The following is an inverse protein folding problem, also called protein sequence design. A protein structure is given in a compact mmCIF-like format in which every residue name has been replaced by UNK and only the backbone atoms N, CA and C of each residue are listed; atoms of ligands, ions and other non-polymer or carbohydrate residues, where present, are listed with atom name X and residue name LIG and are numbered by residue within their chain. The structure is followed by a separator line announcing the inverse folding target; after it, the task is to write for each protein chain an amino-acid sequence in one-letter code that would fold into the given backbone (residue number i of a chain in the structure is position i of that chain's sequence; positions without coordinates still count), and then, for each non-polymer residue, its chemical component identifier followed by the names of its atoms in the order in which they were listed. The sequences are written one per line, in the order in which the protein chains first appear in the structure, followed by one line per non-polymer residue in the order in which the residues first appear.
data_IF_322504163398
#
_entry.id   IF_322504163398
#
_cell.length_a   1.000
_cell.length_b   1.000
_cell.length_c   1.000
_cell.angle_alpha   90.00
_cell.angle_beta   90.00
_cell.angle_gamma   90.00
#
_symmetry.space_group_name_H-M   'P 1'
#
loop_
_entity.id
_entity.type
_entity.pdbx_description
1 polymer ?
#
# COMPACT_ATOMS: atom_id res chain seq x y z
N UNK A 1 28.85 4.91 9.31
CA UNK A 1 28.15 4.57 8.89
C UNK A 1 28.04 3.11 9.18
N UNK A 2 26.84 2.61 10.30
CA UNK A 2 26.79 0.66 10.50
C UNK A 2 25.86 0.96 9.62
N UNK A 3 24.69 1.52 8.86
CA UNK A 3 23.67 0.72 7.74
C UNK A 3 24.06 0.79 6.14
N UNK A 4 23.84 0.10 5.95
CA UNK A 4 23.79 -0.13 4.21
C UNK A 4 23.05 0.85 3.63
N UNK A 5 24.02 1.28 2.84
CA UNK A 5 23.31 2.72 1.92
C UNK A 5 22.99 2.42 0.63
N UNK A 6 21.95 2.35 0.18
CA UNK A 6 21.60 1.95 -1.31
C UNK A 6 21.31 3.44 -2.00
N UNK A 7 21.06 3.59 -3.63
CA UNK A 7 20.41 4.65 -4.23
C UNK A 7 19.62 3.57 -4.89
N UNK A 8 18.27 4.71 -5.21
CA UNK A 8 16.89 4.39 -6.14
C UNK A 8 17.38 4.52 -7.92
N UNK A 9 16.93 3.95 -8.75
CA UNK A 9 17.12 5.06 -10.26
C UNK A 9 16.71 6.28 -10.74
N UNK A 10 16.06 6.80 -9.32
CA UNK A 10 15.16 7.89 -8.91
C UNK A 10 16.39 8.67 -8.69
N UNK A 11 17.50 8.18 -8.39
CA UNK A 11 18.83 9.03 -7.43
C UNK A 11 18.41 9.48 -5.86
N UNK A 12 17.63 9.07 -5.32
CA UNK A 12 16.66 8.52 -3.69
C UNK A 12 18.00 7.91 -3.21
N UNK A 13 18.48 8.55 -2.29
CA UNK A 13 19.12 7.74 -1.33
C UNK A 13 18.01 7.13 0.00
N UNK A 14 18.65 6.13 0.19
CA UNK A 14 17.92 5.02 1.53
C UNK A 14 19.05 4.03 2.41
N UNK A 15 18.41 4.11 3.50
CA UNK A 15 19.57 3.64 4.50
C UNK A 15 18.36 2.07 5.13
N UNK A 16 18.96 1.50 5.66
CA UNK A 16 18.07 0.01 5.97
C UNK A 16 18.45 0.56 7.74
N UNK A 17 16.75 0.38 8.23
CA UNK A 17 16.82 0.65 9.68
C UNK A 17 15.56 -0.29 9.74
N UNK A 18 15.33 -0.89 10.52
CA UNK A 18 14.42 -2.09 11.21
C UNK A 18 13.42 -2.68 10.82
N UNK A 19 14.79 -2.94 9.53
CA UNK A 19 13.90 -4.14 8.86
C UNK A 19 13.16 -3.65 7.27
N UNK A 20 13.63 -2.19 7.23
CA UNK A 20 13.07 -1.55 5.98
C UNK A 20 13.98 -0.44 5.78
N UNK A 21 14.29 -0.46 4.56
CA UNK A 21 14.67 0.77 3.42
C UNK A 21 13.79 2.53 3.34
N UNK A 22 14.55 3.37 4.34
CA UNK A 22 14.07 4.39 4.58
C UNK A 22 14.63 5.55 3.89
N UNK A 23 14.18 6.16 2.84
CA UNK A 23 14.66 7.61 2.15
C UNK A 23 15.14 8.65 3.08
N UNK A 24 16.38 8.52 2.76
CA UNK A 24 17.41 10.12 3.62
C UNK A 24 17.85 11.13 2.35
N UNK A 25 17.37 12.44 3.00
CA UNK A 25 18.49 13.50 2.68
C UNK A 25 19.52 13.59 2.17
N UNK A 26 19.86 14.59 1.17
CA UNK A 26 21.39 14.80 1.00
C UNK A 26 21.90 15.69 2.55
N UNK A 27 20.42 16.36 2.96
CA UNK A 27 21.31 17.15 4.30
C UNK A 27 21.56 16.26 4.83
N UNK A 28 20.97 15.30 5.25
CA UNK A 28 21.44 14.25 6.82
C UNK A 28 22.57 13.70 5.70
N UNK A 29 22.68 13.25 5.32
CA UNK A 29 24.02 12.07 4.91
C UNK A 29 25.10 13.38 4.77
N UNK A 30 24.90 14.86 4.25
CA UNK A 30 26.15 15.90 4.53
C UNK A 30 26.54 16.05 6.28
N UNK A 31 25.39 16.14 6.68
CA UNK A 31 25.61 16.16 8.50
C UNK A 31 26.07 14.72 8.73
N UNK A 32 25.74 13.58 8.26
CA UNK A 32 26.82 12.12 8.88
C UNK A 32 27.95 12.34 8.38
N UNK A 33 28.42 12.74 7.18
CA UNK A 33 29.80 13.24 6.28
C UNK A 33 30.61 14.25 7.33
N UNK A 34 29.76 14.85 7.54
CA UNK A 34 30.18 16.38 8.69
C UNK A 34 30.67 15.74 9.75
N UNK A 35 30.08 14.84 10.63
CA UNK A 35 30.44 13.89 12.21
C UNK A 35 31.93 13.02 11.73
N UNK A 36 31.57 12.69 10.41
CA UNK A 36 33.10 12.10 10.43
C UNK A 36 34.16 13.04 10.34
N UNK A 37 34.25 13.83 9.18
CA UNK A 37 35.29 14.69 8.91
C UNK A 37 35.32 14.96 10.75
N UNK A 38 34.86 15.57 11.48
CA UNK A 38 34.92 15.81 12.74
C UNK A 38 35.55 15.24 13.80
N UNK A 39 35.31 13.98 13.45
CA UNK A 39 36.13 12.82 14.16
C UNK A 39 37.16 12.19 14.32
N UNK A 40 37.32 12.55 12.72
CA UNK A 40 38.69 12.23 12.51
C UNK A 40 39.81 13.67 12.35
N UNK A 41 39.37 15.00 12.94
CA UNK A 41 39.76 16.07 13.02
C UNK A 41 40.20 16.65 11.77
N UNK A 42 39.30 16.67 10.87
CA UNK A 42 39.64 17.03 9.38
C UNK A 42 38.77 18.38 9.04
N UNK A 43 39.46 19.16 9.02
CA UNK A 43 38.34 20.21 8.25
C UNK A 43 37.38 20.05 6.93
N UNK A 44 36.54 20.78 7.07
CA UNK A 44 35.22 20.61 5.54
C UNK A 44 34.90 21.85 5.32
N UNK A 45 34.73 22.17 4.19
CA UNK A 45 33.53 23.12 3.24
C UNK A 45 32.65 22.57 2.99
N UNK A 46 31.58 23.49 3.21
CA UNK A 46 29.93 23.04 2.76
C UNK A 46 30.12 22.52 1.09
N UNK A 47 31.27 22.39 0.04
CA UNK A 47 30.97 22.38 -1.22
C UNK A 47 32.21 20.92 -0.97
N UNK A 48 32.85 20.66 -0.16
CA UNK A 48 33.30 19.00 0.11
C UNK A 48 32.21 18.29 0.44
N UNK A 49 31.58 18.42 1.13
CA UNK A 49 30.11 17.80 1.78
C UNK A 49 29.26 17.52 0.72
N UNK A 50 29.25 18.65 -0.23
CA UNK A 50 28.29 18.31 -1.34
C UNK A 50 28.58 16.77 -2.34
N UNK A 51 30.15 17.80 -2.94
CA UNK A 51 30.67 17.04 -3.31
C UNK A 51 30.96 15.07 -3.25
N UNK A 52 31.19 15.49 -1.62
CA UNK A 52 31.01 13.90 -1.49
C UNK A 52 29.97 12.92 -1.22
N UNK A 53 28.55 14.19 -1.29
CA UNK A 53 27.31 13.52 -1.21
C UNK A 53 27.12 13.24 -2.62
N UNK A 54 27.70 14.08 -3.48
CA UNK A 54 27.51 13.46 -4.81
C UNK A 54 27.39 12.60 -5.75
N UNK A 55 29.15 12.70 -5.22
CA UNK A 55 30.04 11.32 -5.19
C UNK A 55 29.81 9.91 -4.95
N UNK A 56 28.85 10.15 -3.47
CA UNK A 56 27.97 8.61 -2.97
C UNK A 56 27.63 8.15 -4.29
N UNK A 57 26.51 8.91 -5.25
CA UNK A 57 25.70 8.19 -5.92
C UNK A 57 26.39 7.34 -6.93
N UNK A 58 27.75 7.64 -7.11
CA UNK A 58 28.68 6.61 -8.38
C UNK A 58 29.07 5.63 -7.47
N UNK A 59 29.10 5.82 -6.40
CA UNK A 59 29.92 4.23 -5.13
C UNK A 59 28.81 3.64 -4.75
N UNK A 60 27.66 4.04 -4.60
CA UNK A 60 26.68 3.47 -4.01
C UNK A 60 26.12 2.16 -4.78
N UNK A 61 25.79 1.27 -3.93
CA UNK A 61 24.89 0.12 -4.82
C UNK A 61 23.20 0.15 -5.37
N UNK A 62 23.22 -0.25 -6.99
CA UNK A 62 21.27 0.40 -6.76
C UNK A 62 20.52 -0.71 -6.17
N UNK A 63 19.58 -0.17 -6.01
CA UNK A 63 18.41 -0.88 -5.00
C UNK A 63 17.78 -2.23 -5.93
N UNK A 64 17.73 -3.36 -5.69
CA UNK A 64 17.20 -4.00 -6.61
C UNK A 64 15.67 -4.55 -6.71
N UNK A 65 15.15 -5.27 -7.26
CA UNK A 65 13.61 -5.11 -7.48
C UNK A 65 12.96 -5.35 -6.41
N UNK A 66 12.02 -5.10 -5.25
CA UNK A 66 11.16 -5.90 -4.54
C UNK A 66 10.79 -7.38 -4.60
N UNK A 67 10.80 -8.03 -3.93
CA UNK A 67 10.53 -9.54 -3.82
C UNK A 67 9.09 -9.02 -4.06
N UNK A 68 8.38 -9.97 -5.43
CA UNK A 68 6.93 -9.93 -5.37
C UNK A 68 6.21 -11.02 -4.56
N UNK A 69 6.82 -12.00 -4.02
CA UNK A 69 6.36 -13.43 -3.17
C UNK A 69 6.43 -12.91 -2.04
N UNK A 70 6.34 -12.00 -0.99
CA UNK A 70 6.80 -12.05 -0.08
C UNK A 70 5.75 -10.83 0.89
N UNK A 71 4.98 -10.67 1.77
CA UNK A 71 4.10 -9.95 2.28
C UNK A 71 4.89 -9.71 3.91
N UNK A 72 5.40 -8.21 3.78
CA UNK A 72 6.00 -7.48 4.79
C UNK A 72 5.39 -7.02 5.88
N UNK A 73 6.02 -7.79 7.08
CA UNK A 73 5.03 -7.87 8.25
C UNK A 73 6.52 -6.53 9.01
N UNK A 74 5.28 -6.40 10.59
CA UNK A 74 6.32 -5.70 11.11
C UNK A 74 7.46 -6.21 12.00
N UNK A 75 7.04 -7.30 12.30
CA UNK A 75 8.44 -8.32 13.10
C UNK A 75 9.05 -9.57 11.58
N UNK A 76 8.64 -9.20 10.62
CA UNK A 76 9.54 -10.63 9.72
C UNK A 76 8.83 -10.07 8.31
N UNK A 77 8.58 -11.61 7.13
CA UNK A 77 8.35 -11.46 5.83
C UNK A 77 7.65 -12.70 5.90
N UNK A 78 6.39 -12.70 5.67
CA UNK A 78 6.20 -14.11 4.79
C UNK A 78 6.54 -14.18 3.90
N UNK A 79 6.88 -15.26 3.75
CA UNK A 79 6.83 -15.65 1.80
C UNK A 79 5.98 -16.61 1.05
N UNK A 80 5.14 -15.78 0.51
CA UNK A 80 3.85 -16.66 -0.36
C UNK A 80 4.07 -18.32 -0.80
N UNK A 81 4.94 -18.29 -1.41
CA UNK A 81 5.66 -19.32 -2.45
C UNK A 81 6.03 -20.40 -1.55
N UNK A 82 6.63 -20.35 -0.46
CA UNK A 82 7.53 -21.28 0.29
C UNK A 82 6.36 -21.38 1.39
N UNK A 83 5.85 -20.96 1.83
CA UNK A 83 4.62 -20.33 3.11
C UNK A 83 5.63 -20.36 4.67
N UNK A 84 6.53 -19.87 4.39
CA UNK A 84 7.61 -19.52 5.61
C UNK A 84 7.59 -18.22 5.90
N UNK A 85 7.88 -18.04 7.25
CA UNK A 85 7.90 -16.84 8.37
C UNK A 85 9.38 -16.53 8.31
N UNK A 86 9.96 -15.52 7.91
CA UNK A 86 11.69 -15.21 8.65
C UNK A 86 11.77 -13.43 9.08
N UNK A 87 12.79 -13.38 9.51
CA UNK A 87 12.91 -12.32 10.00
C UNK A 87 13.33 -11.03 8.90
N UNK A 88 13.39 -9.83 8.71
CA UNK A 88 13.68 -8.91 7.77
C UNK A 88 15.39 -9.12 7.55
N UNK A 89 15.65 -9.21 6.24
CA UNK A 89 17.25 -8.74 5.75
C UNK A 89 16.72 -7.83 4.78
N UNK A 90 18.24 -7.01 4.70
CA UNK A 90 18.31 -5.90 3.82
C UNK A 90 17.95 -6.18 2.18
N UNK A 91 18.38 -7.66 1.84
CA UNK A 91 18.29 -8.34 0.48
C UNK A 91 16.75 -8.59 0.37
N UNK A 92 15.53 -8.09 1.06
CA UNK A 92 14.35 -8.12 0.89
C UNK A 92 14.00 -7.04 -0.18
N UNK A 93 14.49 -5.61 0.25
CA UNK A 93 14.16 -4.52 -0.26
C UNK A 93 13.22 -3.89 0.02
N UNK A 94 12.36 -3.99 1.07
CA UNK A 94 11.37 -3.40 2.04
C UNK A 94 11.65 -2.08 1.80
N UNK A 95 10.35 -1.37 1.33
CA UNK A 95 10.52 -0.16 1.47
C UNK A 95 9.49 0.32 2.68
N UNK A 96 8.55 -0.37 3.45
CA UNK A 96 7.54 -0.31 4.02
C UNK A 96 6.85 -2.09 4.65
N UNK A 97 6.73 -1.92 5.86
CA UNK A 97 5.63 -3.44 6.11
C UNK A 97 4.46 -2.74 6.38
N UNK A 98 3.43 -3.41 7.16
CA UNK A 98 2.31 -3.33 7.08
C UNK A 98 1.64 -3.41 8.45
N UNK A 99 2.64 -3.00 9.16
CA UNK A 99 2.65 -3.04 10.75
C UNK A 99 1.65 -3.93 11.65
N UNK A 100 1.41 -5.21 10.78
CA UNK A 100 0.92 -6.16 11.85
C UNK A 100 2.03 -7.09 12.11
N UNK A 101 1.88 -7.76 13.68
CA UNK A 101 2.51 -8.40 13.99
C UNK A 101 1.75 -10.05 13.53
N UNK A 102 2.90 -10.52 12.84
CA UNK A 102 2.53 -11.97 12.01
C UNK A 102 2.64 -13.24 13.30
N UNK A 103 1.78 -13.78 13.48
CA UNK A 103 1.69 -15.12 14.41
C UNK A 103 1.05 -16.63 13.25
N UNK A 104 2.01 -17.12 13.39
CA UNK A 104 1.74 -18.62 12.99
C UNK A 104 0.18 -19.29 13.33
N UNK A 105 -0.34 -19.49 12.58
CA UNK A 105 -2.05 -20.29 12.96
C UNK A 105 -1.69 -21.58 13.56
N UNK A 106 -2.73 -21.55 15.00
CA UNK A 106 -2.90 -22.71 15.51
C UNK A 106 -3.25 -23.62 14.84
N UNK A 107 -3.35 -25.25 14.96
CA UNK A 107 -4.40 -26.23 14.49
C UNK A 107 -5.84 -26.07 14.06
N UNK A 108 -6.23 -25.53 15.32
CA UNK A 108 -7.65 -25.41 15.63
C UNK A 108 -8.37 -23.80 15.14
N UNK A 109 -7.81 -22.95 14.70
CA UNK A 109 -7.86 -21.65 14.78
C UNK A 109 -8.92 -21.28 13.49
N UNK A 110 -10.02 -20.58 13.42
CA UNK A 110 -10.71 -20.50 12.27
C UNK A 110 -11.33 -18.94 12.85
N UNK A 111 -11.56 -18.22 11.34
CA UNK A 111 -12.19 -16.84 11.45
C UNK A 111 -13.36 -17.27 12.13
N UNK A 112 -14.25 -18.27 12.33
CA UNK A 112 -15.42 -17.69 13.21
C UNK A 112 -15.39 -17.60 14.41
N UNK A 113 -14.54 -18.44 15.36
CA UNK A 113 -14.14 -18.13 16.58
C UNK A 113 -13.46 -17.36 16.80
N UNK A 114 -12.10 -17.05 16.22
CA UNK A 114 -11.00 -16.41 16.59
C UNK A 114 -10.88 -15.17 16.16
N UNK A 115 -12.09 -14.67 15.18
CA UNK A 115 -12.08 -13.51 14.80
C UNK A 115 -13.81 -13.27 14.62
N UNK A 116 -14.58 -13.47 15.71
CA UNK A 116 -16.17 -13.64 14.98
C UNK A 116 -16.78 -12.02 14.42
N UNK A 117 -16.06 -10.90 15.16
CA UNK A 117 -16.49 -9.55 14.67
C UNK A 117 -16.42 -9.44 13.02
N UNK A 118 -14.96 -10.36 12.72
CA UNK A 118 -15.04 -9.90 11.24
C UNK A 118 -15.91 -11.30 10.78
N UNK A 119 -15.87 -12.17 11.13
CA UNK A 119 -16.58 -12.98 10.28
C UNK A 119 -17.83 -12.77 10.16
N UNK A 120 -18.32 -12.32 11.45
CA UNK A 120 -19.82 -11.95 11.42
C UNK A 120 -20.24 -10.78 10.29
N UNK A 121 -19.21 -9.69 10.23
CA UNK A 121 -19.27 -8.91 9.24
C UNK A 121 -19.23 -9.28 7.67
N UNK A 122 -18.53 -9.97 7.32
CA UNK A 122 -17.94 -11.06 6.19
C UNK A 122 -19.26 -12.15 5.99
N UNK A 123 -19.79 -12.98 6.39
CA UNK A 123 -20.89 -13.71 6.44
C UNK A 123 -22.14 -12.03 5.98
N UNK A 124 -22.47 -11.25 6.65
CA UNK A 124 -23.54 -10.15 6.32
C UNK A 124 -23.17 -9.74 5.06
N UNK A 125 -22.16 -8.72 4.78
CA UNK A 125 -21.58 -8.17 3.78
C UNK A 125 -21.32 -8.91 2.04
N UNK A 126 -21.01 -10.65 2.82
CA UNK A 126 -21.59 -11.93 1.77
C UNK A 126 -22.90 -12.17 0.93
N UNK A 127 -24.04 -11.59 2.30
CA UNK A 127 -25.28 -11.90 2.01
C UNK A 127 -25.39 -13.56 2.58
N UNK A 128 -24.62 -14.33 2.82
CA UNK A 128 -24.32 -15.87 3.22
C UNK A 128 -23.98 -16.52 2.22
N UNK A 129 -23.59 -15.99 0.99
CA UNK A 129 -23.10 -16.69 0.16
C UNK A 129 -21.77 -16.96 0.20
N UNK A 130 -21.00 -18.62 -0.03
CA UNK A 130 -19.77 -18.80 0.08
C UNK A 130 -18.73 -18.39 -0.82
N UNK A 131 -19.61 -18.15 -1.51
CA UNK A 131 -18.74 -18.01 -2.88
C UNK A 131 -18.42 -16.19 -3.15
N UNK A 132 -19.34 -15.42 -2.95
CA UNK A 132 -19.29 -13.81 -2.50
C UNK A 132 -17.96 -13.74 -1.59
N UNK A 133 -18.37 -14.47 -0.39
CA UNK A 133 -17.02 -14.72 1.02
C UNK A 133 -15.99 -14.54 0.31
N UNK A 134 -15.51 -15.90 -0.04
CA UNK A 134 -14.42 -16.19 -0.94
C UNK A 134 -13.74 -14.96 -1.99
N UNK A 135 -14.55 -14.21 -2.71
CA UNK A 135 -14.15 -13.40 -3.64
C UNK A 135 -14.04 -11.89 -2.78
N UNK A 136 -14.65 -12.13 -1.79
CA UNK A 136 -14.56 -10.34 -0.68
C UNK A 136 -12.93 -11.02 0.00
N UNK A 137 -12.38 -12.20 0.53
CA UNK A 137 -11.24 -12.79 0.63
C UNK A 137 -10.42 -12.94 -0.66
N UNK A 138 -10.27 -13.17 -1.21
CA UNK A 138 -9.54 -12.63 -2.79
C UNK A 138 -9.16 -11.61 -2.99
N UNK A 139 -9.72 -10.35 -2.49
CA UNK A 139 -10.21 -9.00 -2.67
C UNK A 139 -9.03 -8.06 -1.58
N UNK A 140 -9.42 -8.71 -0.17
CA UNK A 140 -8.67 -8.60 0.84
C UNK A 140 -6.97 -9.10 1.00
N UNK A 141 -6.96 -10.59 0.47
CA UNK A 141 -5.67 -10.55 0.14
C UNK A 141 -4.56 -10.22 -1.33
N UNK A 142 -5.39 -9.45 -2.42
CA UNK A 142 -4.66 -8.97 -3.31
C UNK A 142 -4.61 -7.48 -2.41
N UNK A 143 -4.75 -6.57 -1.01
CA UNK A 143 -4.35 -5.71 -0.16
C UNK A 143 -3.20 -6.22 0.20
N UNK A 144 -3.58 -7.41 0.76
CA UNK A 144 -2.59 -7.68 2.09
C UNK A 144 -1.05 -7.83 1.37
N UNK A 145 -0.85 -8.77 0.38
CA UNK A 145 -0.13 -9.51 -0.30
C UNK A 145 0.71 -7.90 -1.42
N UNK A 146 -0.06 -7.19 -1.68
CA UNK A 146 0.06 -5.68 -2.51
C UNK A 146 0.27 -6.55 -4.24
N UNK A 147 -0.71 -7.23 -4.49
CA UNK A 147 -0.73 -8.01 -6.12
C UNK A 147 -1.69 -6.76 -6.57
N UNK A 148 -0.89 -5.49 -7.16
CA UNK A 148 -1.15 -4.71 -7.87
C UNK A 148 -0.45 -5.07 -9.29
N UNK A 149 -0.37 -6.10 -9.55
CA UNK A 149 0.29 -6.87 -10.34
C UNK A 149 -0.63 -7.20 -11.14
N UNK A 150 -1.73 -7.92 -10.83
CA UNK A 150 -3.11 -8.07 -11.19
C UNK A 150 -3.70 -7.59 -11.83
N UNK A 151 -3.12 -6.45 -12.31
CA UNK A 151 -4.03 -5.19 -13.05
C UNK A 151 -5.37 -4.93 -12.85
N UNK A 152 -5.75 -5.33 -11.77
CA UNK A 152 -7.26 -4.90 -11.52
C UNK A 152 -6.85 -3.73 -10.41
N UNK A 153 -8.08 -2.80 -10.13
CA UNK A 153 -9.00 -2.35 -9.03
C UNK A 153 -10.53 -2.39 -8.59
N UNK A 154 -10.08 -2.61 -7.21
CA UNK A 154 -11.97 -3.01 -6.61
C UNK A 154 -12.58 -1.88 -6.44
N UNK A 155 -14.16 -1.88 -7.20
CA UNK A 155 -15.20 -0.97 -6.40
C UNK A 155 -16.22 -1.64 -5.58
N UNK A 156 -16.12 -0.96 -4.65
CA UNK A 156 -17.57 -1.40 -3.64
C UNK A 156 -17.64 -0.58 -3.73
N UNK A 157 -19.36 -1.38 -3.20
CA UNK A 157 -20.62 -0.37 -4.36
C UNK A 157 -21.67 -0.72 -3.33
N UNK A 158 -22.65 -0.05 -2.76
CA UNK A 158 -23.97 -0.20 -2.30
C UNK A 158 -24.34 1.16 -1.17
N UNK A 159 -25.62 1.25 -0.55
CA UNK A 159 -26.28 1.97 0.24
C UNK A 159 -25.33 2.60 1.25
N UNK A 160 -26.09 3.25 2.18
CA UNK A 160 -25.59 3.87 3.06
C UNK A 160 -25.64 2.17 4.07
N UNK A 161 -24.86 2.03 5.03
CA UNK A 161 -24.76 1.03 6.76
C UNK A 161 -24.75 -0.27 5.63
N UNK A 162 -24.01 -0.93 4.07
CA UNK A 162 -24.19 -1.88 3.63
C UNK A 162 -23.20 -2.46 4.17
N UNK A 163 -21.83 -1.39 5.23
CA UNK A 163 -20.70 -2.32 5.32
C UNK A 163 -19.69 -2.03 4.84
N UNK A 164 -19.87 -1.16 3.32
CA UNK A 164 -18.72 -0.92 2.55
C UNK A 164 -17.02 -0.01 3.48
N UNK A 165 -17.87 0.85 4.30
CA UNK A 165 -16.80 2.02 5.22
C UNK A 165 -15.90 0.61 6.34
N UNK A 166 -16.21 -0.29 6.70
CA UNK A 166 -15.77 -1.73 7.49
C UNK A 166 -14.48 -2.24 6.07
N UNK A 167 -15.24 -2.83 5.00
CA UNK A 167 -14.21 -3.34 4.01
C UNK A 167 -12.85 -2.51 3.97
N UNK A 168 -13.52 -1.00 3.30
CA UNK A 168 -12.57 0.15 3.35
C UNK A 168 -11.26 -0.21 4.73
N UNK A 169 -12.25 -0.11 5.95
CA UNK A 169 -11.03 -0.17 6.87
C UNK A 169 -10.45 -1.38 7.20
N UNK A 170 -10.99 -2.53 7.07
CA UNK A 170 -9.95 -3.93 7.13
C UNK A 170 -9.09 -3.79 5.88
N UNK A 171 -9.25 -3.41 5.26
CA UNK A 171 -7.95 -3.20 3.73
C UNK A 171 -7.08 -2.36 4.11
N UNK A 172 -7.40 -1.22 4.82
CA UNK A 172 -6.70 -0.11 5.70
C UNK A 172 -5.81 -0.76 6.60
N UNK A 173 -6.07 -1.54 7.32
CA UNK A 173 -5.38 -2.49 8.59
C UNK A 173 -4.05 -3.01 7.45
N UNK A 174 -5.03 -4.11 7.03
CA UNK A 174 -3.86 -4.92 6.03
C UNK A 174 -2.71 -4.68 5.26
N UNK A 175 -3.15 -3.63 4.50
CA UNK A 175 -2.23 -2.60 3.89
C UNK A 175 -1.12 -1.77 4.96
N UNK A 176 -2.11 -1.50 5.89
CA UNK A 176 -1.03 -0.73 6.68
C UNK A 176 -1.76 1.17 6.84
N UNK A 177 -2.02 1.41 7.35
CA UNK A 177 -2.27 3.11 7.44
C UNK A 177 -1.50 4.15 7.25
N UNK A 178 0.01 3.63 7.44
CA UNK A 178 0.93 4.51 6.53
C UNK A 178 1.44 4.20 5.27
N UNK A 179 0.74 2.95 4.53
CA UNK A 179 1.21 2.58 3.17
C UNK A 179 -0.36 3.17 2.63
N UNK A 180 -1.01 3.47 3.55
CA UNK A 180 -2.25 4.04 2.56
C UNK A 180 -2.46 5.75 2.13
N UNK A 181 -3.07 5.91 0.97
CA UNK A 181 -3.30 7.45 0.75
C UNK A 181 -4.74 7.30 0.23
N UNK A 182 -5.43 8.26 0.59
CA UNK A 182 -6.76 8.63 -0.03
C UNK A 182 -6.71 9.98 -1.11
N UNK A 183 -7.39 9.45 -2.39
CA UNK A 183 -7.72 10.82 -3.52
C UNK A 183 -9.22 10.91 -3.66
N UNK A 184 -8.96 11.07 -5.24
CA UNK A 184 -10.34 11.09 -5.96
C UNK A 184 -9.95 11.38 -7.41
N UNK A 185 -10.84 10.49 -8.68
CA UNK A 185 -10.36 10.40 -10.25
C UNK A 185 -9.43 11.59 -10.59
N UNK A 186 -9.66 12.56 -10.40
CA UNK A 186 -8.73 13.86 -10.76
C UNK A 186 -7.31 13.66 -10.16
N UNK A 187 -7.46 13.49 -9.04
CA UNK A 187 -5.88 13.58 -8.34
C UNK A 187 -5.09 12.22 -8.83
N UNK A 188 -5.67 11.32 -9.39
CA UNK A 188 -5.03 10.06 -10.43
C UNK A 188 -4.49 10.24 -11.96
N UNK A 189 -5.38 11.35 -12.62
CA UNK A 189 -5.33 12.17 -13.55
C UNK A 189 -3.91 13.34 -13.37
N UNK A 190 -3.95 13.91 -12.12
CA UNK A 190 -2.94 14.95 -12.40
C UNK A 190 -1.38 14.38 -11.75
N UNK A 191 -0.57 14.88 -12.65
CA UNK A 191 0.77 14.81 -12.11
C UNK A 191 1.54 14.99 -11.13
N UNK A 192 1.13 16.21 -10.58
CA UNK A 192 1.11 17.02 -9.17
C UNK A 192 0.76 16.30 -8.46
N UNK A 193 -0.63 16.17 -8.39
CA UNK A 193 -1.57 15.04 -7.41
C UNK A 193 -1.45 13.91 -7.05
N UNK A 194 -1.05 13.10 -7.95
CA UNK A 194 -0.30 12.04 -8.05
C UNK A 194 1.36 11.30 -6.91
N UNK A 195 1.71 12.86 -6.46
CA UNK A 195 2.75 12.20 -5.91
C UNK A 195 2.64 12.49 -4.51
N UNK A 196 1.38 12.27 -4.29
CA UNK A 196 1.01 11.69 -2.62
C UNK A 196 0.87 10.20 -2.77
N UNK A 197 0.46 9.51 -3.94
CA UNK A 197 0.55 8.51 -4.06
C UNK A 197 1.64 7.56 -4.37
N UNK A 198 2.72 8.08 -4.29
CA UNK A 198 4.27 7.67 -4.27
C UNK A 198 4.37 6.95 -2.66
N UNK A 199 4.97 5.31 -3.14
CA UNK A 199 5.57 4.79 -2.18
C UNK A 199 4.19 4.08 -0.89
N UNK A 200 3.21 4.48 -1.52
CA UNK A 200 1.63 3.56 -1.07
C UNK A 200 1.40 2.48 -1.99
N UNK A 201 0.89 1.59 -0.88
CA UNK A 201 0.59 0.19 -1.45
C UNK A 201 -0.90 0.01 -1.39
N UNK A 202 -1.79 1.32 -1.25
CA UNK A 202 -2.84 1.14 -1.24
C UNK A 202 -3.62 2.94 -1.25
N UNK A 203 -4.21 2.68 -2.84
CA UNK A 203 -4.97 4.17 -2.86
C UNK A 203 -6.57 4.30 -2.59
N UNK A 204 -7.21 4.63 -1.79
CA UNK A 204 -8.36 4.68 -1.47
C UNK A 204 -9.41 6.03 -2.07
N UNK A 205 -10.37 5.56 -3.08
CA UNK A 205 -10.69 6.64 -3.45
C UNK A 205 -12.58 6.76 -3.47
N UNK A 206 -12.67 7.24 -1.68
CA UNK A 206 -13.92 7.19 -0.86
C UNK A 206 -14.75 8.22 -2.29
N UNK A 207 -16.24 7.36 -1.93
CA UNK A 207 -17.51 8.25 -2.33
C UNK A 207 -17.37 9.45 -3.27
N UNK A 208 -16.68 8.85 -4.68
CA UNK A 208 -16.42 9.45 -6.04
C UNK A 208 -18.04 10.17 -6.11
N UNK A 209 -18.24 11.82 -6.36
CA UNK A 209 -18.88 12.21 -7.62
C UNK A 209 -19.62 11.30 -8.35
N UNK A 210 -20.34 11.57 -8.97
CA UNK A 210 -20.94 10.94 -9.88
C UNK A 210 -19.96 11.02 -11.23
N UNK A 211 -18.50 10.18 -11.55
CA UNK A 211 -17.60 10.26 -12.46
C UNK A 211 -18.14 9.26 -13.77
N UNK A 212 -17.48 10.29 -14.52
CA UNK A 212 -18.11 10.62 -16.17
C UNK A 212 -16.47 10.70 -16.69
N UNK A 213 -15.42 9.66 -17.48
CA UNK A 213 -14.73 10.07 -18.30
C UNK A 213 -14.04 8.71 -18.79
N UNK A 214 -12.35 9.22 -19.09
CA UNK A 214 -11.48 7.76 -19.35
C UNK A 214 -11.00 7.26 -18.50
N UNK A 215 -11.06 7.57 -17.54
CA UNK A 215 -9.85 6.67 -16.46
C UNK A 215 -8.72 6.64 -16.26
N UNK A 216 -7.98 7.47 -17.54
CA UNK A 216 -6.67 7.52 -18.02
C UNK A 216 -5.72 6.95 -16.83
N UNK A 217 -5.77 8.22 -15.66
CA UNK A 217 -5.02 7.70 -14.74
C UNK A 217 -4.75 6.30 -13.99
N UNK A 218 -6.20 5.79 -13.35
CA UNK A 218 -6.41 5.08 -12.87
C UNK A 218 -6.18 3.34 -13.81
N UNK A 219 -6.15 3.77 -14.88
CA UNK A 219 -5.73 2.49 -16.10
C UNK A 219 -3.98 2.77 -15.84
N UNK A 220 -3.72 3.49 -15.82
CA UNK A 220 -2.28 3.64 -16.30
C UNK A 220 -1.43 3.14 -14.53
N UNK A 221 -1.88 3.61 -13.93
CA UNK A 221 -1.58 3.03 -12.49
C UNK A 221 -1.97 1.57 -11.91
N UNK A 222 -3.13 1.54 -12.20
CA UNK A 222 -3.95 -0.07 -12.24
C UNK A 222 -3.00 -1.08 -13.63
N UNK A 223 -2.81 -1.03 -14.72
CA UNK A 223 -1.97 -1.11 -15.77
C UNK A 223 -0.48 -1.77 -15.14
N UNK A 224 0.11 -1.05 -14.45
CA UNK A 224 1.87 -0.98 -14.08
C UNK A 224 2.15 0.11 -14.93
N UNK A 225 1.83 0.95 -15.61
CA UNK A 225 2.27 2.24 -16.37
C UNK A 225 3.11 3.04 -15.28
N UNK A 226 4.27 3.50 -15.99
CA UNK A 226 5.03 4.31 -16.19
C UNK A 226 4.21 6.12 -16.46
N UNK A 227 4.23 6.89 -14.93
CA UNK A 227 3.17 7.92 -15.05
C UNK A 227 4.03 9.14 -14.55
N UNK A 228 3.95 10.53 -15.11
CA UNK A 228 5.17 11.63 -14.73
C UNK A 228 4.14 12.29 -12.94
N UNK A 229 5.04 12.66 -12.44
CA UNK A 229 4.96 12.68 -11.18
C UNK A 229 5.72 14.16 -10.50
N UNK A 230 4.55 15.38 -9.58
CA UNK A 230 5.58 16.44 -10.09
C UNK A 230 5.38 17.18 -8.56
N UNK A 231 6.47 16.31 -7.89
CA UNK A 231 5.86 17.22 -6.61
C UNK A 231 6.68 18.72 -6.43
N UNK A 232 5.90 18.80 -4.84
CA UNK A 232 5.91 20.46 -5.23
C UNK A 232 7.63 20.40 -4.59
N UNK A 233 7.61 21.72 -5.11
CA UNK A 233 9.44 22.23 -4.91
C UNK A 233 10.24 21.27 -4.92
N UNK A 234 9.96 20.05 -6.39
CA UNK A 234 10.95 18.65 -6.30
C UNK A 234 11.00 18.97 -8.24
N UNK A 235 12.26 18.84 -8.58
CA UNK A 235 12.51 18.30 -9.89
C UNK A 235 10.84 16.97 -10.39
N UNK A 236 9.97 17.16 -11.38
CA UNK A 236 9.20 16.17 -12.10
C UNK A 236 10.20 15.02 -12.77
N UNK A 237 9.53 13.93 -12.25
CA UNK A 237 10.07 12.50 -12.76
C UNK A 237 9.20 11.46 -13.16
N UNK A 238 9.64 10.62 -13.41
CA UNK A 238 8.46 9.43 -13.95
C UNK A 238 8.52 8.32 -12.88
N UNK A 239 7.97 7.53 -12.43
CA UNK A 239 7.73 6.48 -11.76
C UNK A 239 6.79 5.45 -11.66
N UNK A 240 6.71 4.21 -11.68
CA UNK A 240 5.28 3.49 -11.37
C UNK A 240 4.72 3.35 -10.34
N UNK A 241 3.84 3.35 -9.94
CA UNK A 241 3.27 3.73 -8.16
C UNK A 241 3.01 2.30 -8.50
N UNK A 242 2.79 1.68 -7.36
CA UNK A 242 2.75 0.08 -7.36
C UNK A 242 1.61 0.01 -5.94
N UNK A 243 0.56 0.28 -6.42
CA UNK A 243 -0.73 0.23 -5.30
C UNK A 243 -2.36 -0.77 -5.71
N UNK A 244 -2.59 -0.93 -4.46
CA UNK A 244 -4.27 -1.39 -5.19
C UNK A 244 -4.86 -0.37 -5.05
N UNK A 245 -5.78 -0.25 -5.81
CA UNK A 245 -6.82 0.60 -5.93
C UNK A 245 -8.38 0.71 -5.33
N UNK A 246 -8.54 0.80 -4.71
CA UNK A 246 -10.48 0.90 -4.35
C UNK A 246 -11.17 2.10 -4.09
N UNK A 247 -12.32 1.92 -4.72
CA UNK A 247 -12.77 3.04 -4.94
C UNK A 247 -14.12 2.31 -4.36
N UNK A 248 -14.67 3.33 -3.79
CA UNK A 248 -15.90 3.16 -2.31
C UNK A 248 -16.79 4.09 -2.89
N UNK A 249 -18.15 3.57 -3.66
CA UNK A 249 -19.53 4.76 -4.24
C UNK A 249 -20.43 3.97 -3.50
N UNK A 250 -21.66 4.61 -3.48
CA UNK A 250 -22.93 4.63 -3.81
C UNK A 250 -23.31 3.45 -4.95
N UNK A 251 -23.02 3.79 -5.87
CA UNK A 251 -23.82 3.24 -7.37
C UNK A 251 -21.87 3.15 -7.94
N UNK A 252 -22.28 2.49 -9.26
CA UNK A 252 -21.00 2.12 -10.02
C UNK A 252 -20.70 3.60 -10.51
N UNK A 253 -19.17 3.50 -10.87
CA UNK A 253 -18.84 4.81 -11.38
C UNK A 253 -19.27 4.50 -13.57
N UNK A 254 -19.30 5.27 -14.35
CA UNK A 254 -18.93 5.05 -15.62
C UNK A 254 -17.93 5.65 -16.09
N UNK A 255 -17.34 4.96 -16.98
CA UNK A 255 -15.80 5.14 -17.72
C UNK A 255 -16.54 5.20 -19.47
N UNK A 256 -15.86 6.08 -19.97
CA UNK A 256 -16.63 6.30 -21.40
C UNK A 256 -15.73 5.51 -22.04
N UNK A 257 -14.29 5.23 -21.79
CA UNK A 257 -13.00 4.84 -22.60
C UNK A 257 -13.82 3.93 -23.78
N UNK A 258 -13.14 3.66 -24.89
CA UNK A 258 -13.50 2.69 -26.07
C UNK A 258 -13.37 1.59 -25.94
N UNK A 259 -11.89 1.51 -25.80
CA UNK A 259 -11.05 0.62 -25.73
C UNK A 259 -11.29 -0.84 -25.00
N UNK A 260 -11.77 -1.04 -23.64
CA UNK A 260 -12.62 -1.53 -22.59
C UNK A 260 -11.70 -1.85 -21.45
N UNK A 261 -10.53 -1.22 -21.63
CA UNK A 261 -8.97 -1.23 -20.34
C UNK A 261 -9.36 -1.41 -19.20
N UNK A 262 -10.08 0.04 -19.23
CA UNK A 262 -10.68 -0.04 -17.88
C UNK A 262 -11.65 -0.69 -17.37
N UNK A 263 -12.47 -0.91 -18.40
CA UNK A 263 -13.56 -2.19 -17.64
C UNK A 263 -12.80 -3.71 -17.24
N UNK A 264 -12.23 -3.91 -18.32
CA UNK A 264 -11.52 -5.59 -17.54
C UNK A 264 -10.59 -5.73 -16.85
N UNK A 265 -10.38 -4.69 -16.33
CA UNK A 265 -9.39 -4.08 -14.97
C UNK A 265 -10.52 -3.67 -13.98
N UNK A 266 -11.31 -3.79 -13.84
CA UNK A 266 -12.54 -3.63 -12.86
C UNK A 266 -13.22 -4.54 -12.13
N UNK A 267 -13.33 -4.84 -10.49
CA UNK A 267 -14.11 -5.68 -10.03
C UNK A 267 -14.87 -5.15 -9.36
N UNK A 268 -16.07 -4.76 -9.67
CA UNK A 268 -17.47 -4.58 -8.80
C UNK A 268 -17.96 -5.69 -7.30
N UNK A 269 -18.06 -5.23 -6.41
CA UNK A 269 -18.19 -5.95 -4.83
C UNK A 269 -19.74 -5.22 -4.59
N UNK A 270 -20.79 -5.74 -5.00
CA UNK A 270 -22.03 -5.20 -4.53
C UNK A 270 -22.47 -5.60 -2.82
N UNK A 271 -22.30 -4.47 -2.30
CA UNK A 271 -22.48 -4.60 -0.45
C UNK A 271 -24.26 -4.27 -0.89
N UNK A 272 -24.90 -4.93 -0.74
CA UNK A 272 -26.58 -4.64 -1.26
C UNK A 272 -27.71 -4.91 0.05
N UNK A 273 -26.53 -5.46 1.08
CA UNK A 273 -27.05 -6.02 2.71
C UNK A 273 -27.11 -4.68 3.67
N UNK A 274 -28.08 -3.60 3.72
CA UNK A 274 -28.34 -2.71 4.46
C UNK A 274 -28.05 -3.52 5.69
N UNK A 275 -27.17 -3.08 6.56
CA UNK A 275 -27.78 -3.59 8.23
C UNK A 275 -28.22 -2.77 9.25
N UNK A 276 -29.61 -2.84 9.86
CA UNK A 276 -30.65 -2.32 10.22
C UNK A 276 -30.24 -1.36 11.77
N UNK A 277 -30.45 -0.22 11.65
CA UNK A 277 -30.28 0.67 12.78
C UNK A 277 -29.94 -0.20 14.25
N UNK A 278 -30.87 -0.95 14.44
CA UNK A 278 -30.17 -1.79 15.81
C UNK A 278 -29.37 -3.13 16.09
N UNK A 279 -28.85 -2.96 14.61
CA UNK A 279 -27.67 -3.80 14.67
C UNK A 279 -26.23 -3.14 14.72
N UNK A 280 -26.64 -2.10 14.04
CA UNK A 280 -25.02 -1.07 14.17
C UNK A 280 -24.06 -1.02 15.13
N UNK A 281 -23.14 -1.52 14.82
CA UNK A 281 -22.08 -1.59 16.04
C UNK A 281 -21.21 -0.49 15.57
N UNK A 282 -20.96 0.90 16.01
CA UNK A 282 -20.11 1.75 15.54
C UNK A 282 -18.77 1.41 15.55
N UNK A 283 -18.72 0.56 16.99
CA UNK A 283 -16.97 0.45 17.23
C UNK A 283 -16.86 -1.55 16.85
N UNK A 284 -17.83 -1.70 15.56
CA UNK A 284 -17.56 -3.09 14.89
C UNK A 284 -15.72 -3.39 14.46
N UNK A 285 -15.46 -2.14 13.99
CA UNK A 285 -13.94 -1.66 13.20
C UNK A 285 -12.75 -1.60 13.78
N UNK A 286 -13.25 -1.16 15.31
CA UNK A 286 -12.27 -1.43 16.74
C UNK A 286 -11.97 -2.75 17.13
N UNK A 287 -13.13 -3.28 17.26
CA UNK A 287 -13.00 -5.00 17.32
C UNK A 287 -12.74 -5.71 16.55
N UNK A 288 -13.06 -5.34 14.89
CA UNK A 288 -12.00 -6.35 13.99
C UNK A 288 -10.03 -6.26 14.35
N UNK A 289 -10.31 -4.70 14.41
CA UNK A 289 -8.54 -4.61 14.54
C UNK A 289 -8.00 -4.67 16.12
N UNK A 290 -8.77 -5.09 16.81
CA UNK A 290 -7.95 -5.59 17.83
C UNK A 290 -8.13 -7.03 17.81
N UNK A 291 -8.31 -7.54 16.77
CA UNK A 291 -8.55 -9.07 16.74
C UNK A 291 -7.08 -9.62 16.70
N UNK A 292 -6.60 -10.86 17.69
CA UNK A 292 -4.95 -11.32 17.83
C UNK A 292 -4.60 -11.48 16.22
N UNK A 293 -5.70 -11.98 15.48
CA UNK A 293 -5.72 -12.95 14.39
C UNK A 293 -5.72 -11.76 13.05
N UNK A 294 -5.81 -10.55 12.92
CA UNK A 294 -5.81 -9.81 11.68
C UNK A 294 -5.04 -9.76 10.51
N UNK A 295 -3.55 -10.53 10.88
CA UNK A 295 -2.55 -10.24 10.26
C UNK A 295 -2.43 -11.85 9.66
N UNK A 296 -3.39 -12.67 9.76
CA UNK A 296 -3.93 -14.30 9.36
C UNK A 296 -5.54 -14.15 8.62
N UNK A 297 -6.06 -13.18 8.88
CA UNK A 297 -7.61 -12.62 7.93
C UNK A 297 -7.05 -12.92 6.52
#
# INVERSE_FOLDING_TARGET
MRGSLYITESEGFYIYQSGTWRKTSCLELSREMAKVYSEYQTNFSKRELNNVVEALKIVIPVMRELCKSIIPFANGVFNIETKEFSPHKSDNWLLNHNGIEYTPASPDENLRDDAPHFHKWLDHAAGKDPYKMKRIFAALYMVLANRYDWQLFLEITGEGGSGKSVFTQVATLLAGQHNTASGNMAALDSARRRAQFVGKSMITLPDQPKYTGEGTGIKAITGGDAVEIDPKHEQQYIAIIRAVVIATNNTPMIFMERAGGVARGRVIYQFNNKVKEEDIDPYLSKKIANSSIIGRI
#
